data_IF_701919025248
#
_entry.id   IF_701919025248
#
_cell.length_a   1.000
_cell.length_b   1.000
_cell.length_c   1.000
_cell.angle_alpha   90.00
_cell.angle_beta   90.00
_cell.angle_gamma   90.00
#
_symmetry.space_group_name_H-M   'P 1'
#
loop_
_entity.id
_entity.type
_entity.pdbx_description
1 polymer ?
#
# COMPACT_ATOMS: atom_id res chain seq x y z
N UNK A 1 -10.94 -72.97 12.91
CA UNK A 1 -9.47 -72.53 13.59
C UNK A 1 -9.36 -70.70 12.84
N UNK A 2 -8.76 -70.55 13.36
CA UNK A 2 -8.60 -68.71 13.56
C UNK A 2 -7.84 -68.47 12.47
N UNK A 3 -8.56 -67.29 11.07
CA UNK A 3 -8.16 -66.92 9.97
C UNK A 3 -8.99 -65.40 9.58
N UNK A 4 -10.13 -65.14 10.45
CA UNK A 4 -10.90 -64.00 9.74
C UNK A 4 -10.73 -62.95 10.63
N UNK A 5 -10.40 -62.80 11.43
CA UNK A 5 -10.37 -61.55 12.50
C UNK A 5 -9.49 -60.53 12.64
N UNK A 6 -8.48 -61.09 12.30
CA UNK A 6 -6.92 -60.11 12.03
C UNK A 6 -6.99 -59.43 10.79
N UNK A 7 -7.71 -59.99 9.21
CA UNK A 7 -7.69 -58.95 8.43
C UNK A 7 -8.31 -57.62 8.77
N UNK A 8 -9.13 -57.43 9.48
CA UNK A 8 -9.73 -56.36 9.80
C UNK A 8 -9.41 -55.26 10.62
N UNK A 9 -8.14 -56.26 11.65
CA UNK A 9 -7.76 -55.08 13.01
C UNK A 9 -6.20 -54.45 12.07
N UNK A 10 -5.82 -55.04 10.75
CA UNK A 10 -4.56 -54.41 10.27
C UNK A 10 -4.66 -53.13 9.44
N UNK A 11 -6.06 -52.82 9.20
CA UNK A 11 -6.69 -52.18 8.19
C UNK A 11 -6.58 -50.56 8.99
N UNK A 12 -6.77 -50.79 10.75
CA UNK A 12 -7.05 -49.70 11.10
C UNK A 12 -5.47 -48.66 11.66
N UNK A 13 -4.74 -49.26 11.40
CA UNK A 13 -2.99 -48.84 11.81
C UNK A 13 -2.48 -47.91 10.89
N UNK A 14 -2.41 -48.12 9.72
CA UNK A 14 -1.45 -47.44 8.59
C UNK A 14 -1.88 -45.46 8.07
N UNK A 15 -3.17 -44.69 8.78
CA UNK A 15 -3.28 -44.04 8.66
C UNK A 15 -2.81 -42.90 9.53
N UNK A 16 -1.42 -43.09 9.30
CA UNK A 16 -0.75 -41.63 10.12
C UNK A 16 -1.56 -40.48 9.71
N UNK A 17 -1.75 -40.03 10.87
CA UNK A 17 -2.27 -37.92 10.32
C UNK A 17 -0.83 -37.47 10.17
N UNK A 18 -1.08 -37.32 9.07
CA UNK A 18 -0.67 -36.15 8.02
C UNK A 18 -0.73 -34.95 7.97
N UNK A 19 -0.75 -33.85 8.99
CA UNK A 19 -1.05 -32.63 8.76
C UNK A 19 -0.92 -31.93 7.50
N UNK A 20 -1.57 -32.28 6.72
CA UNK A 20 -1.05 -31.44 5.56
C UNK A 20 -1.77 -29.64 5.62
N UNK A 21 -0.36 -29.17 6.50
CA UNK A 21 -0.48 -27.54 6.22
C UNK A 21 0.03 -27.32 4.72
N UNK A 22 -1.32 -27.16 3.91
CA UNK A 22 -1.47 -27.03 2.51
C UNK A 22 -1.09 -25.69 2.11
N UNK A 23 0.14 -25.22 2.81
CA UNK A 23 0.78 -23.75 2.70
C UNK A 23 0.94 -24.21 0.73
N UNK A 24 0.15 -23.54 0.05
CA UNK A 24 0.46 -23.64 -1.18
C UNK A 24 1.66 -22.45 -1.96
N UNK A 25 2.91 -22.86 -1.47
CA UNK A 25 3.86 -22.21 -2.31
C UNK A 25 3.88 -21.61 -4.12
N UNK A 26 3.28 -20.31 -4.18
CA UNK A 26 2.85 -19.91 -5.29
C UNK A 26 1.59 -19.49 -5.42
N UNK A 27 0.86 -19.54 -4.48
CA UNK A 27 -0.64 -18.45 -4.24
C UNK A 27 -0.12 -17.23 -3.77
N UNK A 28 -0.68 -15.93 -4.69
CA UNK A 28 -0.22 -14.68 -4.44
C UNK A 28 -1.13 -14.57 -2.89
N UNK A 29 -0.39 -14.37 -2.22
CA UNK A 29 -0.83 -13.74 -1.20
C UNK A 29 -1.09 -12.43 -1.30
N UNK A 30 -2.77 -11.92 -1.13
CA UNK A 30 -3.27 -10.82 -1.14
C UNK A 30 -3.81 -9.98 0.55
N UNK A 31 -2.07 -9.45 0.66
CA UNK A 31 -2.33 -8.76 1.85
C UNK A 31 -3.27 -7.61 1.33
N UNK A 32 -4.12 -7.37 1.70
CA UNK A 32 -5.06 -6.41 1.75
C UNK A 32 -4.44 -5.11 2.73
N UNK A 33 -5.30 -4.32 1.95
CA UNK A 33 -4.77 -2.89 2.88
C UNK A 33 -5.64 -3.02 4.46
N UNK A 34 -5.40 -2.84 5.40
CA UNK A 34 -6.15 -2.86 6.19
C UNK A 34 -7.65 -1.61 6.21
N UNK A 35 -8.27 -1.90 7.40
CA UNK A 35 -9.13 -0.97 6.83
C UNK A 35 -9.28 0.26 8.27
N UNK A 36 -9.20 1.61 7.79
CA UNK A 36 -8.97 2.65 8.95
C UNK A 36 -9.76 2.48 9.49
N UNK A 37 -8.65 2.57 10.90
CA UNK A 37 -10.24 2.69 12.37
C UNK A 37 -10.31 3.50 12.78
N UNK A 38 -11.47 3.71 13.58
CA UNK A 38 -12.45 5.04 13.61
C UNK A 38 -11.46 6.03 14.58
N UNK A 39 -10.33 5.44 14.72
CA UNK A 39 -9.36 6.84 15.66
C UNK A 39 -8.68 7.45 14.39
N UNK A 40 -7.87 6.44 13.31
CA UNK A 40 -7.40 6.81 11.97
C UNK A 40 -8.25 8.22 11.54
N UNK A 41 -9.87 8.12 11.45
CA UNK A 41 -10.45 9.29 10.54
C UNK A 41 -10.35 10.27 11.72
N UNK A 42 -9.67 10.70 12.88
CA UNK A 42 -10.16 11.46 13.56
C UNK A 42 -8.28 12.07 13.52
N UNK A 43 -7.57 11.22 13.37
CA UNK A 43 -6.38 11.21 13.57
C UNK A 43 -5.85 12.75 11.97
N UNK A 44 -4.75 13.45 12.85
CA UNK A 44 -4.00 14.73 11.79
C UNK A 44 -3.48 14.06 10.80
N UNK A 45 -2.93 12.92 11.15
CA UNK A 45 -1.58 12.21 10.60
C UNK A 45 -2.22 11.08 9.48
N UNK A 46 -1.23 11.25 8.38
CA UNK A 46 -1.19 9.86 7.63
C UNK A 46 -1.02 8.60 7.77
N UNK A 47 -2.11 7.76 7.67
CA UNK A 47 -2.00 6.26 8.11
C UNK A 47 -1.09 5.36 7.50
N UNK A 48 -0.63 4.61 8.12
CA UNK A 48 0.49 3.93 7.75
C UNK A 48 0.81 3.35 6.97
N UNK A 49 -0.26 2.68 6.28
CA UNK A 49 -0.89 2.41 4.97
C UNK A 49 -1.05 2.84 4.18
N UNK A 50 -0.76 4.27 4.13
CA UNK A 50 -1.32 5.16 3.21
C UNK A 50 -0.10 6.25 2.42
N UNK A 51 0.81 5.89 3.90
CA UNK A 51 1.77 6.98 3.53
C UNK A 51 2.88 6.71 2.05
N UNK A 52 3.15 5.61 1.65
CA UNK A 52 3.44 5.42 0.46
C UNK A 52 2.65 6.23 -1.05
N UNK A 53 1.12 5.80 -0.57
CA UNK A 53 0.55 6.90 -1.59
C UNK A 53 0.49 8.35 -1.73
N UNK A 54 0.78 8.83 -0.41
CA UNK A 54 0.92 9.99 0.15
C UNK A 54 2.18 10.86 -0.32
N UNK A 55 3.26 9.71 -0.18
CA UNK A 55 4.37 10.42 -0.90
C UNK A 55 4.23 10.63 -2.12
N UNK A 56 3.52 9.88 -2.88
CA UNK A 56 3.50 9.96 -4.18
C UNK A 56 2.85 10.99 -4.74
N UNK A 57 1.92 11.35 -3.84
CA UNK A 57 0.99 12.52 -3.98
C UNK A 57 1.49 13.74 -4.08
N UNK A 58 2.31 13.74 -2.73
CA UNK A 58 3.59 14.83 -2.79
C UNK A 58 4.49 15.15 -3.70
N UNK A 59 5.30 14.10 -4.11
CA UNK A 59 5.89 14.14 -5.14
C UNK A 59 5.48 14.36 -6.45
N UNK A 60 4.49 14.12 -6.58
CA UNK A 60 3.94 14.60 -8.05
C UNK A 60 3.48 16.13 -7.76
N UNK A 61 3.15 16.59 -7.09
CA UNK A 61 2.51 18.01 -6.92
C UNK A 61 4.03 18.76 -6.53
N UNK A 62 4.89 18.48 -6.26
CA UNK A 62 6.31 18.81 -6.34
C UNK A 62 6.78 18.99 -7.63
N UNK A 63 6.87 17.89 -7.88
CA UNK A 63 7.38 17.91 -9.45
C UNK A 63 6.56 18.58 -10.40
N UNK A 64 5.23 18.70 -10.30
CA UNK A 64 4.27 19.46 -11.51
C UNK A 64 5.05 21.36 -11.01
N UNK A 65 4.64 21.82 -9.96
CA UNK A 65 4.93 23.12 -9.40
C UNK A 65 6.34 23.02 -10.16
N UNK A 66 7.53 22.44 -8.94
CA UNK A 66 8.94 23.07 -9.79
C UNK A 66 9.01 22.93 -11.28
N UNK A 67 8.83 21.91 -11.37
CA UNK A 67 8.48 21.91 -13.40
C UNK A 67 8.28 23.31 -14.18
N UNK A 68 7.32 23.42 -13.19
CA UNK A 68 6.60 24.83 -14.18
C UNK A 68 7.15 26.31 -13.65
N UNK A 69 8.16 26.17 -12.35
CA UNK A 69 9.15 27.41 -12.44
C UNK A 69 9.87 27.18 -13.50
N UNK A 70 10.25 25.80 -13.70
CA UNK A 70 11.32 25.71 -14.77
C UNK A 70 11.43 26.08 -15.98
N UNK A 71 10.41 25.83 -16.07
CA UNK A 71 9.58 25.79 -17.56
C UNK A 71 9.61 27.58 -17.77
N UNK A 72 9.47 28.36 -16.62
CA UNK A 72 9.37 29.92 -16.73
C UNK A 72 10.88 30.69 -16.55
N UNK A 73 11.76 29.74 -15.72
CA UNK A 73 13.24 30.21 -16.13
C UNK A 73 14.05 29.60 -17.45
N UNK A 74 13.39 28.48 -18.00
CA UNK A 74 14.35 28.57 -19.51
C UNK A 74 15.41 27.06 -18.68
N UNK A 75 16.60 27.39 -19.37
CA UNK A 75 17.60 26.16 -19.34
C UNK A 75 18.43 26.77 -18.01
N UNK A 76 18.22 27.95 -17.34
CA UNK A 76 18.46 28.32 -16.20
C UNK A 76 18.01 27.85 -14.80
N UNK A 77 19.26 27.42 -13.62
CA UNK A 77 19.20 26.88 -12.74
C UNK A 77 18.28 27.47 -12.07
N UNK A 78 17.25 26.62 -10.97
CA UNK A 78 16.18 27.95 -9.89
C UNK A 78 17.37 27.88 -8.85
N UNK A 79 17.09 28.95 -8.08
CA UNK A 79 17.66 29.14 -7.08
C UNK A 79 17.21 29.07 -5.52
N UNK A 80 17.57 28.73 -4.70
CA UNK A 80 17.11 28.16 -3.31
C UNK A 80 15.88 28.48 -2.81
N UNK A 81 15.43 29.91 -3.42
CA UNK A 81 14.53 30.70 -2.90
C UNK A 81 13.17 29.90 -3.56
N UNK A 82 13.51 29.86 -4.65
CA UNK A 82 12.52 29.58 -5.31
C UNK A 82 11.97 28.15 -5.11
N UNK A 83 13.34 27.40 -4.95
CA UNK A 83 12.84 25.67 -4.72
C UNK A 83 12.05 26.29 -2.94
N UNK A 84 12.54 26.79 -1.96
CA UNK A 84 11.51 26.73 -0.92
C UNK A 84 10.11 27.48 -0.75
N UNK A 85 9.91 28.67 -1.62
CA UNK A 85 8.84 28.93 -1.49
C UNK A 85 7.83 28.26 -2.43
N UNK A 86 8.39 27.75 -3.70
CA UNK A 86 7.76 26.32 -4.70
C UNK A 86 7.33 25.47 -3.30
N UNK A 87 7.92 24.84 -2.78
CA UNK A 87 7.58 23.55 -2.03
C UNK A 87 7.07 24.21 -0.69
N UNK A 88 6.98 25.51 -0.03
CA UNK A 88 6.02 25.60 0.96
C UNK A 88 4.46 26.20 0.31
N UNK A 89 4.78 26.77 -0.82
CA UNK A 89 3.60 27.06 -1.40
C UNK A 89 2.83 25.55 -1.53
N UNK A 90 2.80 24.89 -2.25
CA UNK A 90 2.67 23.51 -2.76
C UNK A 90 2.17 22.82 -0.71
N UNK A 91 2.75 23.30 -0.19
CA UNK A 91 1.99 22.21 1.14
C UNK A 91 0.84 23.22 1.62
N UNK A 92 1.54 24.66 1.87
CA UNK A 92 0.27 25.38 2.11
C UNK A 92 -1.35 25.68 1.41
N UNK A 93 -1.39 25.18 0.10
CA UNK A 93 -2.33 25.51 -0.66
C UNK A 93 -3.20 24.62 -0.58
N UNK A 94 -4.15 24.59 -0.27
CA UNK A 94 -5.83 23.82 -0.03
C UNK A 94 -6.13 23.16 -1.63
N UNK A 95 -6.11 24.11 -2.68
CA UNK A 95 -6.48 23.92 -3.77
C UNK A 95 -6.25 22.33 -4.40
N UNK A 96 -5.02 22.29 -4.31
CA UNK A 96 -4.19 20.75 -4.51
C UNK A 96 -4.33 19.63 -4.14
N UNK A 97 -4.88 19.65 -2.44
CA UNK A 97 -5.13 18.57 -1.90
C UNK A 97 -6.73 18.28 -1.56
N UNK A 98 -7.37 18.98 -2.30
CA UNK A 98 -8.91 19.08 -2.34
C UNK A 98 -9.48 17.87 -3.54
N UNK A 99 -7.92 17.45 -4.81
CA UNK A 99 -8.02 16.56 -5.35
C UNK A 99 -7.71 14.87 -5.06
N UNK A 100 -7.50 14.93 -3.70
CA UNK A 100 -7.23 13.67 -3.30
C UNK A 100 -7.78 13.28 -1.65
N UNK A 101 -8.11 12.10 -1.87
CA UNK A 101 -9.60 11.72 -1.24
C UNK A 101 -9.18 10.07 -0.97
N UNK A 102 -9.87 9.73 0.24
CA UNK A 102 -9.99 8.10 0.14
C UNK A 102 -11.40 7.73 -0.17
N UNK A 103 -10.74 6.70 -1.17
CA UNK A 103 -12.18 5.52 -2.07
C UNK A 103 -12.15 4.20 -1.59
N UNK A 104 -13.37 3.89 -1.41
CA UNK A 104 -13.56 1.96 -1.37
C UNK A 104 -12.35 1.79 -2.09
N UNK A 105 -11.79 0.51 -2.17
CA UNK A 105 -11.13 -0.15 -3.06
C UNK A 105 -10.70 -1.48 -2.80
N UNK A 106 -11.14 -2.76 -2.60
CA UNK A 106 -10.66 -3.89 -2.69
C UNK A 106 -10.98 -4.30 -1.28
N UNK A 107 -11.84 -3.65 -0.59
CA UNK A 107 -12.41 -4.21 1.16
C UNK A 107 -11.72 -2.99 1.67
N UNK A 108 -11.16 -1.90 1.22
CA UNK A 108 -10.48 -1.55 2.71
C UNK A 108 -10.58 0.06 1.78
N UNK A 109 -10.19 1.21 2.42
CA UNK A 109 -10.49 2.57 2.12
C UNK A 109 -8.96 3.02 1.57
N UNK A 110 -8.73 3.94 0.41
CA UNK A 110 -7.42 3.89 -0.38
C UNK A 110 -7.32 5.26 -0.74
N UNK A 111 -6.21 5.81 0.00
CA UNK A 111 -6.05 7.36 -1.08
C UNK A 111 -5.81 7.19 -2.58
N UNK A 112 -6.80 7.90 -2.84
CA UNK A 112 -6.97 8.70 -4.87
C UNK A 112 -6.13 9.80 -4.94
N UNK A 113 -5.98 9.78 -6.13
CA UNK A 113 -6.49 11.20 -6.57
C UNK A 113 -4.74 11.31 -7.65
N UNK A 114 -4.63 12.91 -7.96
CA UNK A 114 -3.68 12.58 -9.09
C UNK A 114 -1.99 12.12 -9.18
N UNK A 115 -1.47 11.49 -10.06
CA UNK A 115 0.22 10.47 -9.87
C UNK A 115 0.15 9.62 -8.50
N UNK A 116 -0.71 9.20 -7.85
CA UNK A 116 -1.02 8.20 -7.21
C UNK A 116 -1.28 7.16 -8.28
N UNK A 117 -0.59 6.10 -8.47
CA UNK A 117 -0.82 5.12 -9.11
C UNK A 117 -1.55 3.58 -8.43
N UNK A 118 -2.18 2.50 -9.34
CA UNK A 118 -3.64 2.19 -9.15
C UNK A 118 -2.35 0.91 -8.21
N UNK A 119 -1.73 0.49 -8.82
CA UNK A 119 -0.52 -0.60 -8.48
C UNK A 119 -0.59 -0.41 -6.66
N UNK A 120 0.19 -1.00 -6.16
CA UNK A 120 0.12 -1.31 -4.63
C UNK A 120 1.64 -0.84 -4.88
N UNK A 121 2.12 0.06 -3.86
CA UNK A 121 3.25 0.62 -3.47
C UNK A 121 3.62 -1.15 -2.67
N UNK A 122 4.41 -1.55 -3.06
CA UNK A 122 5.23 -2.97 -2.54
C UNK A 122 5.84 -2.10 -1.39
N UNK A 123 5.55 -2.36 -0.28
CA UNK A 123 6.68 -1.71 1.06
C UNK A 123 8.28 -2.62 0.80
N UNK A 124 9.34 -2.03 0.72
CA UNK A 124 10.48 -2.77 1.03
C UNK A 124 10.15 -2.67 2.16
N UNK A 125 9.76 -3.98 3.22
CA UNK A 125 10.61 -4.81 4.21
C UNK A 125 11.56 -4.10 5.06
N UNK A 126 11.39 -2.96 6.23
CA UNK A 126 12.23 -2.83 7.24
C UNK A 126 12.94 -3.74 7.81
N UNK A 127 14.08 -4.15 7.24
CA UNK A 127 15.06 -5.42 8.03
C UNK A 127 15.41 -4.90 9.23
#
# INVERSE_FOLDING_TARGET
>A
MFSSTYLSLLLCVTNAVVGEGSAKEGQPVSVGIPKLSDEEHISLGVPLEQRCRACQAVTFQLRQSLGRQRQRKGDKPLSETIYLETMEQVCKGTEKWDQYGYQEFAGGNILQGPGILKQQCYGGGVR
#
